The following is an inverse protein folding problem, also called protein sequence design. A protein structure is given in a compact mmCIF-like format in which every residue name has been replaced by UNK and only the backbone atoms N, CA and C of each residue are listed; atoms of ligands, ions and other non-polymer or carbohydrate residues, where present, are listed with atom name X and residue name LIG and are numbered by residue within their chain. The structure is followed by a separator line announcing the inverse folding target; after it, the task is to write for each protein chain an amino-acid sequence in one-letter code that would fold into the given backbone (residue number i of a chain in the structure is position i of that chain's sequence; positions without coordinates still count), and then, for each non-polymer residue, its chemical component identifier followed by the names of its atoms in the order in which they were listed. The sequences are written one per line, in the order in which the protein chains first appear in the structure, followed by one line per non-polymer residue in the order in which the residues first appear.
data_IF_145289012868
#
_entry.id   IF_145289012868
#
_cell.length_a   1.000
_cell.length_b   1.000
_cell.length_c   1.000
_cell.angle_alpha   90.00
_cell.angle_beta   90.00
_cell.angle_gamma   90.00
#
_symmetry.space_group_name_H-M   'P 1'
#
loop_
_entity.id
_entity.type
_entity.pdbx_description
1 polymer ?
#
# COMPACT_ATOMS: atom_id res chain seq x y z
N UNK A 1 9.96 3.23 4.85
CA UNK A 1 10.34 5.00 5.66
C UNK A 1 11.23 4.13 6.90
N UNK A 2 12.04 5.30 7.04
CA UNK A 2 12.47 4.24 8.47
C UNK A 2 11.49 4.50 10.04
N UNK A 3 11.74 3.38 10.70
CA UNK A 3 10.47 2.87 11.67
C UNK A 3 10.01 4.44 12.81
N UNK A 4 10.85 5.30 13.04
CA UNK A 4 10.79 6.43 13.86
C UNK A 4 10.33 7.66 13.00
N UNK A 5 9.90 7.74 11.97
CA UNK A 5 9.14 8.51 11.33
C UNK A 5 7.65 7.84 11.02
N UNK A 6 7.78 7.36 11.34
CA UNK A 6 5.90 6.45 10.85
C UNK A 6 4.95 6.99 11.48
N UNK A 7 3.77 6.27 11.24
CA UNK A 7 2.47 7.41 12.01
C UNK A 7 2.32 8.90 11.43
N UNK A 8 3.53 9.54 11.54
CA UNK A 8 3.31 10.88 11.06
C UNK A 8 2.63 11.51 9.58
N UNK A 9 2.02 10.24 8.92
CA UNK A 9 1.54 10.93 7.72
C UNK A 9 2.72 11.07 6.56
N UNK A 10 3.44 10.98 6.64
CA UNK A 10 4.99 10.83 5.58
C UNK A 10 4.13 10.06 4.58
N UNK A 11 3.56 8.91 4.78
CA UNK A 11 3.42 7.87 3.70
C UNK A 11 2.18 8.49 2.90
N UNK A 12 1.47 8.80 3.73
CA UNK A 12 0.46 9.48 2.92
C UNK A 12 0.85 10.78 1.81
N UNK A 13 1.50 11.39 2.33
CA UNK A 13 1.86 12.33 1.58
C UNK A 13 2.63 12.02 -0.05
N UNK A 14 3.55 11.05 0.58
CA UNK A 14 4.37 10.16 -0.66
C UNK A 14 3.92 9.90 -1.40
N UNK A 15 2.43 8.81 -1.11
CA UNK A 15 1.54 8.69 -2.04
C UNK A 15 0.74 9.09 -2.60
N UNK A 16 0.59 10.59 -2.45
CA UNK A 16 -0.29 11.29 -2.61
C UNK A 16 0.78 12.27 -4.26
N UNK A 17 1.91 13.06 -3.87
CA UNK A 17 3.02 13.42 -4.56
C UNK A 17 2.87 12.58 -5.67
N UNK A 18 3.38 10.92 -5.21
CA UNK A 18 3.48 10.12 -6.83
C UNK A 18 1.81 9.83 -7.50
N UNK A 19 0.71 9.83 -6.97
CA UNK A 19 -0.57 9.92 -7.56
C UNK A 19 -0.63 11.08 -8.56
N UNK A 20 -0.17 12.62 -7.65
CA UNK A 20 -0.62 13.58 -8.62
C UNK A 20 0.50 13.33 -9.99
N UNK A 21 1.48 12.94 -9.75
CA UNK A 21 2.50 12.90 -11.08
C UNK A 21 2.13 11.83 -11.87
N UNK A 22 1.84 11.10 -11.70
CA UNK A 22 1.68 10.13 -12.58
C UNK A 22 -0.11 10.12 -13.10
N UNK A 23 -0.98 11.09 -12.43
CA UNK A 23 -1.89 11.46 -13.07
C UNK A 23 -1.80 12.51 -14.31
N UNK A 24 -0.88 13.67 -14.18
CA UNK A 24 -0.23 14.61 -15.10
C UNK A 24 0.70 13.70 -16.01
N UNK A 25 1.02 12.63 -15.93
CA UNK A 25 1.31 12.02 -17.11
C UNK A 25 -0.05 11.10 -17.49
N UNK A 26 -0.96 11.43 -17.94
CA UNK A 26 -1.97 10.75 -18.54
C UNK A 26 -2.45 9.15 -17.91
N UNK A 27 -2.02 9.00 -16.91
CA UNK A 27 -1.73 7.22 -16.42
C UNK A 27 -3.34 7.44 -15.53
N UNK A 28 -4.29 6.28 -16.56
CA UNK A 28 -5.25 6.10 -16.44
C UNK A 28 -5.76 5.07 -15.41
N UNK A 29 -4.78 3.88 -15.34
CA UNK A 29 -4.88 3.39 -13.93
C UNK A 29 -3.90 3.04 -13.04
N UNK A 30 -3.78 2.99 -11.73
CA UNK A 30 -2.52 3.32 -11.03
C UNK A 30 -2.80 1.89 -10.28
N UNK A 31 -1.90 0.46 -10.46
CA UNK A 31 -1.80 -0.26 -9.40
C UNK A 31 -0.72 -0.58 -8.37
N UNK A 32 -0.73 -1.18 -7.26
CA UNK A 32 0.13 -1.91 -6.47
C UNK A 32 -0.10 -3.47 -5.87
N UNK A 33 0.80 -3.57 -5.64
CA UNK A 33 1.21 -5.04 -4.38
C UNK A 33 1.20 -4.54 -3.17
N UNK A 34 0.64 -5.25 -2.03
CA UNK A 34 0.83 -5.56 -0.76
C UNK A 34 0.68 -6.68 -0.14
N UNK A 35 1.51 -7.13 0.55
CA UNK A 35 1.14 -8.26 1.51
C UNK A 35 0.63 -8.12 2.54
N UNK A 36 -0.58 -9.37 2.17
CA UNK A 36 -2.01 -9.25 3.21
C UNK A 36 -1.33 -8.98 4.90
N UNK A 37 -0.31 -9.14 5.06
CA UNK A 37 -0.59 -8.75 6.28
C UNK A 37 0.17 -7.62 6.99
N UNK A 38 0.68 -7.08 5.76
CA UNK A 38 1.04 -5.44 6.30
C UNK A 38 -0.55 -4.19 6.45
N UNK A 39 -1.03 -4.80 7.49
CA UNK A 39 -2.61 -3.89 7.70
C UNK A 39 -1.95 -2.60 7.41
N UNK A 40 -1.47 -1.46 7.63
CA UNK A 40 -0.81 -0.25 7.91
C UNK A 40 -0.88 0.22 6.27
N UNK A 41 -0.18 -0.46 5.62
CA UNK A 41 -0.12 -0.43 4.64
C UNK A 41 -1.45 -0.23 3.44
N UNK A 42 -2.03 -1.96 3.81
CA UNK A 42 -3.20 -1.98 2.87
C UNK A 42 -4.18 -0.84 3.39
N UNK A 43 -4.59 -0.69 4.90
CA UNK A 43 -5.33 0.63 4.95
C UNK A 43 -5.30 1.46 4.70
N UNK A 44 -3.82 2.31 4.57
CA UNK A 44 -3.66 3.51 3.89
C UNK A 44 -4.15 3.55 2.23
N UNK A 45 -4.03 2.61 1.71
CA UNK A 45 -4.08 2.62 0.03
C UNK A 45 -5.53 2.41 -0.50
N UNK A 46 -6.28 2.02 0.65
CA UNK A 46 -8.19 1.78 0.95
C UNK A 46 -8.77 3.41 1.10
N UNK A 47 -7.63 3.45 2.01
CA UNK A 47 -8.14 5.44 2.42
C UNK A 47 -7.85 6.42 1.13
N UNK A 48 -6.75 5.98 0.18
CA UNK A 48 -6.62 6.55 -1.16
C UNK A 48 -7.35 5.94 -2.11
N UNK A 49 -8.56 5.58 -2.03
CA UNK A 49 -9.18 5.24 -3.25
C UNK A 49 -8.64 3.93 -4.37
N UNK A 50 -7.51 3.12 -3.38
CA UNK A 50 -7.20 1.99 -3.95
C UNK A 50 -8.19 0.86 -3.54
N UNK A 51 -8.86 -0.05 -4.74
CA UNK A 51 -9.66 -1.04 -4.51
C UNK A 51 -8.69 -2.65 -4.47
N UNK A 52 -8.80 -3.32 -4.13
CA UNK A 52 -8.62 -4.61 -3.94
C UNK A 52 -9.10 -5.03 -5.02
N UNK A 53 -8.04 -5.60 -6.38
CA UNK A 53 -8.28 -6.02 -7.94
C UNK A 53 -8.54 -7.67 -7.40
N UNK A 54 -6.90 -8.04 -6.62
CA UNK A 54 -6.93 -9.51 -6.89
C UNK A 54 -6.16 -10.26 -5.99
N UNK A 55 -6.05 -11.19 -5.19
CA UNK A 55 -4.76 -11.71 -4.55
C UNK A 55 -3.94 -12.39 -5.78
N UNK A 56 -2.89 -11.96 -5.69
CA UNK A 56 -1.61 -12.70 -6.41
C UNK A 56 -0.85 -13.79 -6.34
N UNK A 57 -0.64 -13.78 -4.63
CA UNK A 57 0.17 -15.04 -4.36
C UNK A 57 -0.49 -15.05 -2.71
N UNK A 58 -0.45 -16.28 -1.93
CA UNK A 58 -0.60 -16.92 -0.94
C UNK A 58 0.85 -17.22 -0.50
N UNK A 59 1.53 -16.57 0.57
CA UNK A 59 2.85 -16.97 1.30
C UNK A 59 2.42 -18.12 2.56
N UNK A 60 2.60 -19.18 2.81
CA UNK A 60 2.68 -20.13 3.45
C UNK A 60 3.16 -19.29 4.95
N UNK A 61 1.99 -19.24 5.51
CA UNK A 61 2.72 -18.76 7.24
C UNK A 61 3.39 -20.04 8.14
N UNK A 62 4.09 -20.38 8.76
CA UNK A 62 4.59 -21.13 9.31
C UNK A 62 3.70 -21.08 10.79
N UNK A 63 2.99 -22.02 11.12
CA UNK A 63 3.03 -22.01 12.66
C UNK A 63 3.08 -22.50 13.28
N UNK A 64 3.88 -21.64 14.54
CA UNK A 64 4.36 -22.58 15.43
C UNK A 64 3.09 -22.95 16.39
N UNK A 65 3.09 -24.58 16.91
CA UNK A 65 1.71 -24.85 17.80
C UNK A 65 2.90 -24.82 19.00
N UNK A 66 2.36 -23.93 19.90
CA UNK A 66 2.44 -24.13 21.55
C UNK A 66 2.38 -25.13 22.31
#
# INVERSE_FOLDING_TARGET
MAPEYQGRGFGKINLKKCLKKLLIKGAEKIKLIVISSNRKAYKMYRENSFDKEELISAWYKREYKN
#
